data_IF_738153764457
#
_entry.id   IF_738153764457
#
_cell.length_a   1.000
_cell.length_b   1.000
_cell.length_c   1.000
_cell.angle_alpha   90.00
_cell.angle_beta   90.00
_cell.angle_gamma   90.00
#
_symmetry.space_group_name_H-M   'P 1'
#
loop_
_entity.id
_entity.type
_entity.pdbx_description
1 polymer ?
#
# COMPACT_ATOMS: atom_id res chain seq x y z
N UNK A 1 -32.52 -28.02 3.57
CA UNK A 1 -31.26 -27.59 3.89
C UNK A 1 -31.27 -26.20 3.63
N UNK A 2 -31.17 -25.30 4.77
CA UNK A 2 -31.58 -24.00 4.92
C UNK A 2 -30.38 -23.31 4.66
N UNK A 3 -30.15 -22.55 3.75
CA UNK A 3 -28.82 -22.02 3.27
C UNK A 3 -28.45 -21.37 5.00
N UNK A 4 -27.60 -21.08 5.66
CA UNK A 4 -27.32 -21.07 6.92
C UNK A 4 -26.71 -19.00 5.79
N UNK A 5 -27.51 -18.21 6.77
CA UNK A 5 -27.44 -16.84 6.21
C UNK A 5 -25.79 -16.93 6.83
N UNK A 6 -25.51 -16.87 6.34
CA UNK A 6 -23.76 -16.33 6.66
C UNK A 6 -23.90 -14.93 7.07
N UNK A 7 -23.90 -14.49 8.29
CA UNK A 7 -23.82 -12.87 8.49
C UNK A 7 -22.47 -12.94 7.92
N UNK A 8 -22.43 -11.94 7.19
CA UNK A 8 -20.69 -11.20 7.05
C UNK A 8 -20.75 -10.58 7.82
N UNK A 9 -19.36 -10.87 8.78
CA UNK A 9 -18.99 -10.09 9.25
C UNK A 9 -18.15 -9.87 9.42
N UNK A 10 -16.84 -8.73 9.25
CA UNK A 10 -15.68 -8.43 9.58
C UNK A 10 -14.93 -8.13 10.70
N UNK A 11 -13.25 -8.93 10.87
CA UNK A 11 -12.44 -8.68 11.74
C UNK A 11 -12.02 -7.43 12.06
N UNK A 12 -11.43 -6.56 12.58
CA UNK A 12 -10.14 -5.96 13.32
C UNK A 12 -9.48 -6.17 13.91
N UNK A 13 -8.44 -6.21 14.00
CA UNK A 13 -7.53 -6.32 14.96
C UNK A 13 -6.46 -4.96 15.02
N UNK A 14 -6.24 -4.30 15.76
CA UNK A 14 -5.70 -2.94 16.08
C UNK A 14 -6.41 -1.96 15.81
N UNK A 15 -6.91 -0.99 16.18
CA UNK A 15 -7.59 -0.05 16.29
C UNK A 15 -6.87 1.23 16.15
N UNK A 16 -5.15 0.91 15.66
CA UNK A 16 -4.62 2.23 15.52
C UNK A 16 -4.85 2.75 14.49
N UNK A 17 -4.02 3.64 14.26
CA UNK A 17 -4.38 4.80 12.65
C UNK A 17 -5.22 3.88 11.71
N UNK A 18 -4.07 2.76 10.87
CA UNK A 18 -4.78 1.94 10.00
C UNK A 18 -5.94 1.56 10.22
N UNK A 19 -6.03 0.74 11.23
CA UNK A 19 -7.21 -0.13 12.10
C UNK A 19 -8.45 0.91 11.79
N UNK A 20 -8.59 1.96 12.64
CA UNK A 20 -9.72 2.98 12.75
C UNK A 20 -9.95 3.88 10.81
N UNK A 21 -9.45 3.87 10.48
CA UNK A 21 -9.61 4.42 8.86
C UNK A 21 -9.66 3.20 8.09
N UNK A 22 -9.79 2.01 8.31
CA UNK A 22 -10.52 0.39 7.92
C UNK A 22 -11.00 0.24 8.41
N UNK A 23 -12.11 1.12 9.34
CA UNK A 23 -13.16 0.63 10.00
C UNK A 23 -14.44 1.82 9.27
N UNK A 24 -13.42 3.55 8.86
CA UNK A 24 -13.99 4.74 8.32
C UNK A 24 -14.14 3.95 7.05
N UNK A 25 -13.38 3.44 6.60
CA UNK A 25 -13.48 2.74 5.02
C UNK A 25 -14.89 1.99 4.57
N UNK A 26 -14.87 0.76 5.36
CA UNK A 26 -16.28 -0.29 5.85
C UNK A 26 -17.61 -0.27 6.61
N UNK A 27 -17.53 1.08 6.97
CA UNK A 27 -18.90 1.92 7.26
C UNK A 27 -19.28 2.71 6.50
N UNK A 28 -18.03 2.97 5.91
CA UNK A 28 -19.13 4.42 5.04
C UNK A 28 -19.40 3.62 3.85
N UNK A 29 -19.05 2.41 3.40
CA UNK A 29 -19.17 1.21 1.95
C UNK A 29 -20.60 0.35 2.37
N UNK A 30 -20.59 0.04 4.06
CA UNK A 30 -22.04 -0.91 4.01
C UNK A 30 -21.64 -2.23 3.67
N UNK A 31 -20.66 -2.93 3.66
CA UNK A 31 -20.66 -3.68 2.55
C UNK A 31 -20.92 -5.55 3.71
N UNK A 32 -20.37 -5.09 4.69
CA UNK A 32 -20.05 -6.28 5.98
C UNK A 32 -21.48 -5.90 6.68
N UNK A 33 -22.37 -7.08 7.24
CA UNK A 33 -23.39 -6.89 8.13
C UNK A 33 -22.96 -6.22 9.30
N UNK A 34 -21.73 -6.50 9.83
CA UNK A 34 -21.57 -6.24 11.07
C UNK A 34 -19.51 -6.07 11.06
N UNK A 35 -19.49 -5.21 12.14
CA UNK A 35 -17.73 -5.28 12.30
C UNK A 35 -17.55 -5.58 13.63
N UNK A 36 -16.74 -6.25 13.60
CA UNK A 36 -16.09 -6.87 15.35
C UNK A 36 -14.30 -6.19 15.25
N UNK A 37 -14.54 -5.03 15.94
CA UNK A 37 -13.19 -4.84 16.25
C UNK A 37 -11.94 -4.70 17.72
N UNK A 38 -10.83 -5.41 17.72
CA UNK A 38 -10.26 -5.50 19.14
C UNK A 38 -9.13 -4.34 19.47
N UNK A 39 -9.23 -4.35 20.32
CA UNK A 39 -8.11 -3.09 21.00
C UNK A 39 -7.32 -4.06 21.77
N UNK A 40 -7.33 -4.90 22.10
CA UNK A 40 -6.26 -6.25 23.25
C UNK A 40 -6.15 -5.11 24.32
N UNK A 41 -6.53 -4.53 24.36
CA UNK A 41 -6.58 -3.48 25.98
C UNK A 41 -7.84 -2.44 26.45
N UNK A 42 -8.50 -2.36 27.83
CA UNK A 42 -8.82 -1.39 27.65
C UNK A 42 -8.72 0.11 27.34
N UNK A 43 -9.44 0.90 26.91
CA UNK A 43 -9.09 2.11 26.28
C UNK A 43 -10.13 3.25 26.76
N UNK A 44 -9.01 3.97 27.34
CA UNK A 44 -9.86 5.54 27.64
C UNK A 44 -10.49 4.85 29.42
N UNK A 45 -11.44 5.82 29.36
CA UNK A 45 -12.23 5.18 31.16
C UNK A 45 -13.35 4.93 31.09
N UNK A 46 -13.87 5.04 29.46
CA UNK A 46 -14.97 4.05 29.48
C UNK A 46 -15.42 3.78 27.39
N UNK A 47 -16.45 3.41 27.22
CA UNK A 47 -17.43 2.91 25.69
C UNK A 47 -17.13 4.75 24.97
N UNK A 48 -17.58 5.75 26.09
CA UNK A 48 -17.44 6.83 24.86
C UNK A 48 -16.16 7.56 24.78
N UNK A 49 -15.14 7.36 25.28
CA UNK A 49 -13.72 7.61 25.15
C UNK A 49 -13.45 6.59 23.65
N UNK A 50 -13.73 5.06 23.77
CA UNK A 50 -13.95 4.14 22.53
C UNK A 50 -14.84 5.31 21.40
N UNK A 51 -15.85 5.48 21.40
CA UNK A 51 -16.51 6.58 20.57
C UNK A 51 -15.93 7.64 20.10
N UNK A 52 -15.08 8.89 21.11
CA UNK A 52 -14.73 9.68 20.77
C UNK A 52 -13.30 9.42 20.10
N UNK A 53 -12.66 8.51 20.35
CA UNK A 53 -11.43 7.78 19.77
C UNK A 53 -11.87 7.00 18.00
N UNK A 54 -12.66 6.31 17.82
CA UNK A 54 -13.70 6.49 16.56
C UNK A 54 -14.10 7.26 15.72
N UNK A 55 -14.67 8.57 16.20
CA UNK A 55 -15.56 9.23 15.85
C UNK A 55 -13.58 10.41 15.33
N UNK A 56 -13.17 10.68 16.02
CA UNK A 56 -12.08 11.94 16.23
C UNK A 56 -10.87 11.86 15.42
N UNK A 57 -10.56 12.61 14.59
CA UNK A 57 -8.94 12.04 14.00
C UNK A 57 -8.58 13.93 13.54
N UNK A 58 -7.59 13.84 13.41
CA UNK A 58 -6.08 15.32 13.51
C UNK A 58 -6.00 15.57 12.42
N UNK A 59 -5.96 14.06 10.95
CA UNK A 59 -5.92 14.41 9.76
C UNK A 59 -6.71 14.95 9.06
N UNK A 60 -8.02 14.15 9.52
CA UNK A 60 -9.49 14.14 8.87
C UNK A 60 -10.25 14.66 9.19
N UNK A 61 -10.15 15.54 10.64
CA UNK A 61 -11.26 15.71 11.44
C UNK A 61 -12.29 14.76 11.68
N UNK A 62 -13.55 14.71 11.87
CA UNK A 62 -14.64 14.10 12.37
C UNK A 62 -15.11 13.47 11.33
N UNK A 63 -15.32 11.06 11.61
CA UNK A 63 -15.57 10.37 10.94
C UNK A 63 -17.26 10.80 10.19
N UNK A 64 -17.87 12.02 11.13
CA UNK A 64 -19.19 11.99 10.02
C UNK A 64 -18.99 13.77 9.16
N UNK A 65 -18.10 14.60 9.19
CA UNK A 65 -17.68 15.33 8.88
C UNK A 65 -16.88 14.84 7.63
N UNK A 66 -15.64 14.42 7.78
CA UNK A 66 -15.23 13.53 6.64
C UNK A 66 -16.07 12.50 5.62
N UNK A 67 -16.68 11.92 5.94
CA UNK A 67 -18.09 10.92 5.43
C UNK A 67 -18.41 11.74 4.32
N UNK A 68 -19.25 12.55 5.12
CA UNK A 68 -20.76 13.22 4.78
C UNK A 68 -20.97 14.76 4.94
N UNK A 69 -19.96 15.47 4.86
CA UNK A 69 -19.99 16.99 4.90
C UNK A 69 -19.96 17.51 6.31
N UNK A 70 -19.73 19.00 5.98
CA UNK A 70 -19.55 19.56 7.27
C UNK A 70 -20.64 19.89 8.35
N UNK A 71 -22.04 19.47 7.34
CA UNK A 71 -23.39 19.68 8.14
C UNK A 71 -23.56 18.20 8.43
N UNK A 72 -23.20 17.66 8.66
CA UNK A 72 -23.82 15.95 9.01
C UNK A 72 -23.74 15.52 10.13
N UNK A 73 -24.02 15.05 10.95
CA UNK A 73 -24.19 15.48 12.48
C UNK A 73 -23.27 14.14 13.25
N UNK A 74 -23.01 13.65 14.37
CA UNK A 74 -22.21 12.54 14.92
C UNK A 74 -22.56 11.65 14.23
N UNK A 75 -22.27 10.34 14.24
CA UNK A 75 -23.06 9.12 13.82
C UNK A 75 -22.02 8.00 14.24
N UNK A 76 -21.72 8.07 15.42
CA UNK A 76 -21.42 6.89 16.22
C UNK A 76 -22.23 7.08 18.18
N UNK A 77 -23.04 6.18 17.94
CA UNK A 77 -23.69 5.91 19.39
C UNK A 77 -23.47 4.50 19.92
N UNK A 78 -23.40 4.64 21.40
CA UNK A 78 -23.42 2.99 22.02
C UNK A 78 -24.82 2.43 21.97
N UNK A 79 -25.40 1.32 21.47
CA UNK A 79 -27.01 0.70 21.39
C UNK A 79 -26.75 -0.33 22.58
N UNK A 80 -25.64 -0.90 22.94
CA UNK A 80 -25.45 -1.90 24.11
C UNK A 80 -24.24 -1.70 24.63
N UNK A 81 -24.32 -1.38 26.18
CA UNK A 81 -23.08 -1.46 27.02
C UNK A 81 -22.79 -2.66 27.73
N UNK A 82 -23.88 -3.12 28.04
CA UNK A 82 -23.50 -5.25 28.46
C UNK A 82 -22.97 -5.60 26.89
N UNK A 83 -23.05 -5.88 26.14
CA UNK A 83 -22.41 -6.13 25.13
C UNK A 83 -20.87 -5.19 23.95
N UNK A 84 -20.33 -4.20 24.47
CA UNK A 84 -19.91 -3.32 23.78
C UNK A 84 -19.79 -3.00 22.43
N UNK A 85 -21.48 -2.74 21.92
CA UNK A 85 -21.64 -2.91 20.87
C UNK A 85 -22.15 -1.02 20.86
N UNK A 86 -21.26 -0.78 19.68
CA UNK A 86 -21.88 0.53 18.85
C UNK A 86 -22.71 0.35 17.70
N UNK A 87 -22.97 1.36 16.98
CA UNK A 87 -23.44 1.79 15.97
C UNK A 87 -22.83 2.84 15.17
N UNK A 88 -22.34 2.25 14.38
CA UNK A 88 -21.09 3.16 13.40
C UNK A 88 -21.47 3.81 11.91
N UNK A 89 -22.11 4.56 11.57
CA UNK A 89 -22.43 5.36 10.33
C UNK A 89 -23.74 4.01 10.13
N UNK A 90 -24.49 3.55 10.84
CA UNK A 90 -25.16 2.80 10.60
C UNK A 90 -24.88 1.36 10.81
N UNK A 91 -24.26 1.00 10.87
CA UNK A 91 -22.84 -0.33 11.33
C UNK A 91 -23.19 -0.46 12.55
N UNK A 92 -23.44 -2.06 12.65
CA UNK A 92 -23.36 -3.02 14.48
C UNK A 92 -21.74 -2.88 14.34
N UNK A 93 -20.90 -2.22 15.59
CA UNK A 93 -19.68 -2.58 15.46
C UNK A 93 -19.43 -3.41 17.23
N UNK A 94 -18.86 -4.58 17.03
CA UNK A 94 -19.00 -5.15 18.73
C UNK A 94 -17.27 -4.58 19.06
N UNK A 95 -17.05 -4.16 20.07
CA UNK A 95 -15.62 -3.64 20.80
C UNK A 95 -15.07 -4.84 21.65
N UNK A 96 -14.00 -5.22 21.28
CA UNK A 96 -13.53 -6.10 21.89
C UNK A 96 -12.44 -5.40 23.08
N UNK A 97 -11.35 -5.64 23.92
CA UNK A 97 -10.58 -5.33 24.72
C UNK A 97 -9.73 -6.13 25.54
N UNK A 98 -9.90 -7.24 26.02
CA UNK A 98 -8.99 -8.00 26.52
C UNK A 98 -7.88 -8.81 25.80
N UNK A 99 -8.22 -9.85 24.60
CA UNK A 99 -7.13 -10.35 23.95
C UNK A 99 -6.12 -9.45 23.09
N UNK A 100 -4.65 -9.47 24.04
CA UNK A 100 -3.28 -9.17 23.39
C UNK A 100 -2.76 -10.01 22.06
N UNK A 101 -3.11 -11.63 22.23
CA UNK A 101 -2.95 -12.58 21.79
C UNK A 101 -3.98 -12.89 19.95
N UNK A 102 -3.68 -12.92 18.96
CA UNK A 102 -4.93 -13.57 18.05
C UNK A 102 -5.18 -14.64 18.16
N UNK A 103 -4.93 -15.63 18.97
CA UNK A 103 -5.18 -16.77 18.76
C UNK A 103 -6.57 -16.91 20.17
N UNK A 104 -6.26 -15.63 20.81
CA UNK A 104 -7.16 -15.78 22.23
C UNK A 104 -8.44 -14.95 21.94
N UNK A 105 -8.64 -14.09 21.02
CA UNK A 105 -9.77 -13.03 20.36
C UNK A 105 -10.97 -13.53 20.42
N UNK A 106 -10.90 -15.26 19.69
CA UNK A 106 -11.96 -15.53 19.35
C UNK A 106 -13.20 -15.56 18.27
N UNK A 107 -12.43 -15.53 17.15
CA UNK A 107 -13.29 -14.40 16.05
C UNK A 107 -14.86 -15.61 15.70
N UNK A 108 -14.45 -16.70 15.67
CA UNK A 108 -16.32 -17.56 15.88
C UNK A 108 -16.75 -17.41 16.13
N UNK A 109 -16.98 -16.79 17.66
CA UNK A 109 -17.62 -16.34 18.45
C UNK A 109 -19.19 -15.67 17.87
N UNK A 110 -17.58 -14.85 17.41
CA UNK A 110 -18.69 -13.59 16.35
C UNK A 110 -19.40 -13.45 15.12
N UNK A 111 -18.81 -14.64 14.16
CA UNK A 111 -19.29 -15.37 12.61
C UNK A 111 -18.23 -14.34 11.80
N UNK A 112 -16.89 -14.04 12.56
CA UNK A 112 -15.60 -13.46 11.56
C UNK A 112 -15.37 -14.58 11.26
N UNK A 113 -15.28 -14.33 9.51
CA UNK A 113 -14.91 -15.33 8.56
C UNK A 113 -13.32 -14.49 8.21
N UNK A 114 -13.24 -13.08 8.27
CA UNK A 114 -11.68 -12.44 7.70
C UNK A 114 -11.81 -11.04 8.71
N UNK A 115 -10.39 -11.38 9.13
CA UNK A 115 -9.61 -10.20 9.38
C UNK A 115 -9.00 -9.50 8.99
N UNK A 116 -8.62 -8.24 9.09
CA UNK A 116 -7.59 -7.60 8.21
C UNK A 116 -7.25 -7.06 10.16
N UNK A 117 -5.77 -7.66 10.06
CA UNK A 117 -4.89 -7.07 11.04
C UNK A 117 -3.68 -5.58 11.00
N UNK A 118 -4.50 -5.04 11.53
CA UNK A 118 -3.84 -3.65 11.71
C UNK A 118 -2.94 -3.22 12.49
N UNK A 119 -2.68 -4.20 13.79
CA UNK A 119 -1.44 -3.61 14.79
C UNK A 119 -0.33 -3.46 14.28
N UNK A 120 0.53 -3.83 13.04
CA UNK A 120 1.74 -4.04 12.79
C UNK A 120 2.99 -4.61 13.80
N UNK A 121 2.28 -5.66 14.48
CA UNK A 121 2.93 -6.52 15.42
C UNK A 121 3.43 -7.80 14.72
N UNK A 122 2.39 -8.04 14.07
CA UNK A 122 2.74 -9.70 13.32
C UNK A 122 2.75 -10.18 11.77
N UNK A 123 3.47 -9.20 11.22
CA UNK A 123 3.84 -9.49 9.80
C UNK A 123 4.65 -10.21 9.69
N UNK A 124 5.07 -11.00 10.59
CA UNK A 124 5.96 -12.37 10.16
C UNK A 124 4.84 -13.44 9.82
N UNK A 125 4.86 -14.16 8.75
CA UNK A 125 4.26 -15.15 8.24
C UNK A 125 4.71 -16.82 8.64
N UNK A 126 5.62 -17.04 8.98
CA UNK A 126 6.24 -17.72 9.36
C UNK A 126 6.41 -18.07 10.57
N UNK A 127 5.93 -17.49 11.59
CA UNK A 127 5.75 -17.31 13.11
C UNK A 127 4.82 -18.04 13.27
N UNK A 128 5.02 -19.38 14.43
CA UNK A 128 3.77 -20.17 14.62
C UNK A 128 2.87 -19.89 15.72
N UNK A 129 1.56 -20.15 15.58
CA UNK A 129 0.77 -19.92 16.52
C UNK A 129 0.60 -19.69 18.03
N UNK A 130 1.52 -20.28 18.72
CA UNK A 130 1.62 -20.57 20.07
C UNK A 130 3.09 -19.87 20.29
N UNK A 131 3.44 -18.68 19.11
CA UNK A 131 4.75 -18.06 19.72
C UNK A 131 4.33 -16.91 20.72
N UNK A 132 5.02 -16.67 21.81
CA UNK A 132 5.10 -15.89 23.12
C UNK A 132 4.64 -14.34 22.84
N UNK A 133 5.16 -14.17 21.60
CA UNK A 133 4.62 -12.47 21.01
C UNK A 133 3.49 -12.59 20.77
N UNK A 134 2.96 -13.68 19.98
CA UNK A 134 2.01 -13.37 19.40
C UNK A 134 2.08 -13.70 17.95
N UNK A 135 1.14 -14.25 16.84
CA UNK A 135 1.34 -14.65 15.50
C UNK A 135 -0.12 -14.24 14.84
N UNK A 136 0.31 -13.78 13.61
CA UNK A 136 -0.69 -13.63 12.62
C UNK A 136 -1.97 -14.94 12.04
N UNK A 137 -0.84 -16.54 12.74
CA UNK A 137 -1.42 -17.57 12.25
C UNK A 137 -2.35 -18.13 13.16
N UNK A 138 -2.61 -17.31 14.53
CA UNK A 138 -3.62 -17.22 15.90
C UNK A 138 -4.70 -16.53 15.10
N UNK A 139 -5.08 -15.48 14.15
CA UNK A 139 -6.47 -15.47 14.06
C UNK A 139 -7.20 -16.48 13.27
N UNK A 140 -6.07 -17.44 12.40
CA UNK A 140 -6.77 -18.58 11.96
C UNK A 140 -7.02 -19.68 12.76
N UNK A 141 -6.62 -19.98 14.04
CA UNK A 141 -7.02 -20.60 15.52
C UNK A 141 -8.04 -19.87 16.09
N UNK A 142 -8.16 -18.57 16.14
CA UNK A 142 -9.37 -18.05 16.83
C UNK A 142 -10.47 -18.16 15.66
N UNK A 143 -10.56 -18.73 14.82
CA UNK A 143 -11.86 -19.37 13.82
C UNK A 143 -12.17 -18.23 12.52
N UNK A 144 -11.08 -17.47 11.85
CA UNK A 144 -11.06 -16.92 11.24
C UNK A 144 -10.35 -17.67 9.79
N UNK A 145 -10.89 -17.37 8.73
CA UNK A 145 -10.69 -17.98 7.48
C UNK A 145 -9.15 -17.27 6.50
N UNK A 146 -9.37 -16.01 6.58
CA UNK A 146 -8.56 -15.18 5.71
C UNK A 146 -8.01 -14.51 7.27
N UNK A 147 -6.76 -13.90 6.70
CA UNK A 147 -6.38 -13.20 6.95
C UNK A 147 -5.62 -11.72 6.19
N UNK A 148 -5.74 -10.56 6.77
CA UNK A 148 -5.30 -9.58 5.43
C UNK A 148 -4.55 -8.69 6.78
N UNK A 149 -2.93 -8.57 6.32
CA UNK A 149 -2.33 -7.99 7.10
C UNK A 149 -2.11 -6.69 6.49
N UNK A 150 -1.83 -5.61 7.42
CA UNK A 150 -2.28 -4.03 6.78
C UNK A 150 -0.89 -3.57 6.55
N UNK A 151 0.25 -4.60 6.29
CA UNK A 151 1.92 -4.08 5.74
C UNK A 151 2.63 -5.29 5.30
N UNK A 152 3.59 -4.76 4.67
CA UNK A 152 4.64 -5.73 3.91
C UNK A 152 4.62 -7.03 5.04
N UNK A 153 4.89 -8.12 4.66
CA UNK A 153 5.57 -9.46 5.22
C UNK A 153 7.00 -8.99 6.04
N UNK A 154 6.85 -9.23 7.36
CA UNK A 154 8.37 -9.27 8.01
C UNK A 154 9.71 -10.44 7.95
N UNK A 155 9.75 -11.19 6.93
CA UNK A 155 10.34 -13.10 7.77
C UNK A 155 11.98 -12.14 8.35
N UNK A 156 11.74 -12.43 9.56
CA UNK A 156 13.04 -12.54 10.27
C UNK A 156 14.42 -13.23 9.58
N UNK A 157 14.48 -14.50 9.86
CA UNK A 157 14.92 -15.65 9.08
C UNK A 157 15.28 -15.73 7.74
N UNK A 158 15.66 -15.44 6.77
CA UNK A 158 16.18 -14.86 5.38
C UNK A 158 16.33 -16.28 5.00
N UNK A 159 16.99 -17.32 5.76
CA UNK A 159 16.87 -18.90 5.09
C UNK A 159 15.34 -19.63 5.34
N UNK A 160 14.39 -18.81 5.66
CA UNK A 160 13.47 -19.37 5.16
C UNK A 160 12.31 -18.83 4.51
N UNK A 161 11.85 -19.81 3.46
CA UNK A 161 11.33 -18.89 2.27
C UNK A 161 9.78 -18.40 2.90
N UNK A 162 9.07 -17.68 1.69
CA UNK A 162 7.44 -17.42 1.78
C UNK A 162 7.04 -18.72 2.14
N UNK A 163 5.81 -19.27 3.48
CA UNK A 163 4.71 -20.20 3.48
C UNK A 163 4.21 -20.17 1.85
N UNK A 164 4.12 -21.27 1.71
CA UNK A 164 2.80 -21.09 0.42
C UNK A 164 1.69 -20.85 0.29
N UNK A 165 1.35 -20.91 1.94
CA UNK A 165 -0.17 -20.17 2.42
C UNK A 165 -0.48 -18.30 1.95
N UNK A 166 1.01 -17.79 2.09
CA UNK A 166 0.83 -17.02 2.29
C UNK A 166 1.23 -15.93 0.76
N UNK A 167 0.81 -14.99 0.35
CA UNK A 167 0.55 -13.64 -0.60
C UNK A 167 1.18 -12.42 -0.24
N UNK A 168 1.35 -11.90 -0.75
CA UNK A 168 1.48 -10.22 -1.54
C UNK A 168 0.50 -9.90 -2.53
N UNK A 169 -0.06 -8.90 -2.13
CA UNK A 169 -1.60 -8.90 -2.98
C UNK A 169 -1.88 -7.00 -3.21
N UNK A 170 -1.66 -6.38 -4.45
CA UNK A 170 -2.25 -5.47 -4.65
C UNK A 170 -3.49 -5.47 -5.18
N UNK A 171 -4.50 -4.45 -4.73
CA UNK A 171 -6.09 -4.54 -5.58
C UNK A 171 -5.95 -3.68 -6.98
N UNK A 172 -6.40 -3.88 -7.62
CA UNK A 172 -6.23 -3.67 -9.08
C UNK A 172 -4.48 -4.10 -9.79
N UNK A 173 -3.53 -4.85 -9.50
CA UNK A 173 -2.43 -4.98 -9.39
C UNK A 173 -2.00 -6.22 -10.19
N UNK A 174 -2.44 -7.14 -9.46
CA UNK A 174 -2.36 -8.99 -9.42
C UNK A 174 -3.09 -9.57 -7.90
N UNK A 175 -4.13 -9.03 -7.40
CA UNK A 175 -5.06 -9.11 -6.85
C UNK A 175 -5.87 -10.87 -7.35
N UNK A 176 -5.65 -10.61 -8.40
CA UNK A 176 -6.46 -11.75 -9.51
C UNK A 176 -5.40 -13.35 -9.05
N UNK A 177 -4.13 -13.49 -8.92
CA UNK A 177 -3.07 -14.23 -8.61
C UNK A 177 -3.84 -14.90 -7.03
N UNK A 178 -4.85 -14.33 -6.45
CA UNK A 178 -5.38 -15.11 -5.31
C UNK A 178 -6.26 -16.46 -5.58
N UNK A 179 -5.07 -17.38 -4.64
CA UNK A 179 -5.83 -18.78 -4.83
C UNK A 179 -6.77 -19.08 -3.47
N UNK A 180 -8.50 -19.06 -3.51
CA UNK A 180 -8.73 -19.24 -2.12
C UNK A 180 -8.76 -20.37 -1.66
N UNK A 181 -8.38 -21.46 -2.10
CA UNK A 181 -8.14 -22.81 -1.56
C UNK A 181 -6.42 -23.07 -1.04
N UNK A 182 -5.94 -21.88 -0.87
CA UNK A 182 -4.09 -22.28 -0.98
C UNK A 182 -4.13 -21.04 0.41
N UNK A 183 -4.62 -19.47 0.19
CA UNK A 183 -4.35 -18.34 -0.04
C UNK A 183 -4.89 -18.00 1.50
N UNK A 184 -3.96 -18.21 2.72
CA UNK A 184 -4.82 -17.63 3.94
C UNK A 184 -4.27 -16.63 4.50
N UNK A 185 -3.21 -16.65 4.87
CA UNK A 185 -2.22 -14.96 4.93
C UNK A 185 -2.57 -13.57 3.75
N UNK A 186 -2.59 -12.81 3.90
CA UNK A 186 -2.27 -11.74 2.35
C UNK A 186 -1.60 -10.99 3.35
N UNK A 187 -0.54 -10.43 3.10
CA UNK A 187 -0.21 -8.73 2.43
C UNK A 187 -0.90 -7.96 1.74
N UNK A 188 -1.52 -6.74 2.30
CA UNK A 188 -1.54 -5.51 1.78
C UNK A 188 -0.48 -4.53 1.05
N UNK A 189 0.79 -5.23 0.95
CA UNK A 189 1.79 -4.55 1.03
C UNK A 189 1.82 -3.37 1.84
N UNK A 190 2.64 -2.28 1.06
CA UNK A 190 2.85 -0.82 1.90
C UNK A 190 1.92 0.18 0.93
N UNK A 191 1.76 1.44 1.68
CA UNK A 191 1.26 2.79 0.71
C UNK A 191 2.19 3.56 -0.18
N UNK A 192 3.81 3.24 -0.24
CA UNK A 192 4.69 3.39 -1.21
C UNK A 192 4.22 2.28 -2.16
N UNK A 193 4.45 0.95 -2.25
CA UNK A 193 4.41 -0.15 -2.73
C UNK A 193 3.61 -0.11 -3.85
N UNK A 194 1.87 -0.01 -2.97
CA UNK A 194 0.73 0.52 -3.80
C UNK A 194 0.62 1.47 -4.96
N UNK A 195 1.14 2.40 -4.49
CA UNK A 195 1.20 3.48 -5.49
C UNK A 195 2.13 3.29 -6.51
N UNK A 196 3.11 2.88 -5.95
CA UNK A 196 4.34 2.42 -6.95
C UNK A 196 3.79 1.62 -7.74
N UNK A 197 3.23 0.57 -7.87
CA UNK A 197 2.90 -0.28 -8.57
C UNK A 197 1.74 0.17 -10.07
N UNK A 198 0.72 0.79 -9.08
CA UNK A 198 0.08 1.87 -9.93
C UNK A 198 0.48 3.00 -10.60
N UNK A 199 2.05 2.74 -10.42
CA UNK A 199 2.54 3.84 -11.73
C UNK A 199 3.06 3.44 -12.82
N UNK A 200 3.93 2.09 -11.82
CA UNK A 200 4.61 1.31 -12.89
C UNK A 200 3.94 0.62 -13.91
N UNK A 201 2.48 -0.14 -13.47
CA UNK A 201 1.86 -1.33 -14.28
C UNK A 201 1.58 -0.53 -16.05
N UNK A 202 1.00 0.53 -15.66
CA UNK A 202 0.34 1.08 -17.31
C UNK A 202 1.41 1.21 -18.53
N UNK A 203 2.78 1.40 -17.50
CA UNK A 203 4.20 1.78 -18.64
C UNK A 203 5.05 0.65 -18.59
N UNK A 204 4.62 -0.42 -17.86
CA UNK A 204 5.01 -1.77 -18.47
C UNK A 204 3.54 -2.54 -19.31
N UNK A 205 2.54 -2.19 -19.13
CA UNK A 205 1.49 -2.70 -20.15
C UNK A 205 1.73 -1.95 -21.59
N UNK A 206 2.63 -1.29 -21.44
CA UNK A 206 1.87 0.07 -23.03
C UNK A 206 3.32 -0.58 -23.65
N UNK A 207 3.21 -0.66 -25.02
CA UNK A 207 4.74 -1.68 -25.66
C UNK A 207 5.70 -0.44 -26.13
N UNK A 208 5.18 1.05 -26.00
CA UNK A 208 6.48 2.19 -26.51
C UNK A 208 7.33 2.24 -25.22
N UNK A 209 6.63 2.05 -23.77
CA UNK A 209 6.88 1.86 -22.71
C UNK A 209 7.61 0.84 -21.84
N UNK A 210 7.43 0.05 -22.30
CA UNK A 210 7.35 -1.19 -21.76
C UNK A 210 9.21 -1.97 -21.02
N UNK A 211 9.69 -0.90 -22.49
CA UNK A 211 11.43 -1.13 -22.49
C UNK A 211 12.24 -0.21 -21.84
N UNK A 212 11.68 -0.88 -20.22
CA UNK A 212 12.45 -0.21 -19.16
C UNK A 212 13.92 -0.17 -19.18
N UNK A 213 14.59 -0.01 -19.12
CA UNK A 213 16.41 -0.41 -18.98
C UNK A 213 16.93 -0.01 -17.01
N UNK A 214 16.61 0.71 -16.82
CA UNK A 214 16.87 1.50 -15.61
C UNK A 214 15.62 1.78 -14.62
N UNK A 215 15.56 1.92 -13.24
CA UNK A 215 14.38 2.88 -12.69
C UNK A 215 14.88 2.99 -11.33
N UNK A 216 14.51 4.52 -10.73
CA UNK A 216 14.42 4.98 -9.36
C UNK A 216 13.53 5.84 -9.10
N UNK A 217 13.35 5.09 -7.81
CA UNK A 217 12.70 5.89 -7.12
C UNK A 217 12.29 6.78 -5.24
N UNK A 218 12.68 8.14 -5.60
CA UNK A 218 12.46 8.23 -4.12
C UNK A 218 11.00 9.01 -3.78
N UNK A 219 10.83 8.58 -2.44
CA UNK A 219 9.42 8.74 -2.19
C UNK A 219 9.26 9.77 -0.69
N UNK A 220 8.79 11.29 -0.73
CA UNK A 220 8.59 12.36 0.00
C UNK A 220 7.56 12.01 0.42
N UNK A 221 7.46 11.28 1.91
CA UNK A 221 6.72 10.51 2.76
C UNK A 221 6.11 11.58 3.95
N UNK A 222 5.22 11.41 4.28
CA UNK A 222 4.48 12.34 5.64
C UNK A 222 5.02 11.16 6.52
N UNK A 223 4.51 11.58 7.73
CA UNK A 223 4.90 11.56 9.31
C UNK A 223 4.18 9.97 9.67
N UNK A 224 5.00 9.11 10.38
CA UNK A 224 3.97 8.10 10.85
C UNK A 224 4.39 7.70 11.99
N UNK A 225 3.74 7.18 12.59
CA UNK A 225 3.62 6.36 14.24
C UNK A 225 4.88 5.63 14.54
N UNK A 226 5.43 5.80 13.20
CA UNK A 226 6.98 4.67 13.81
C UNK A 226 8.29 5.80 13.81
N UNK A 227 7.97 7.39 13.95
CA UNK A 227 9.01 8.10 13.89
C UNK A 227 9.29 8.87 15.38
N UNK A 228 9.64 9.58 16.02
CA UNK A 228 9.73 10.36 17.46
C UNK A 228 9.56 11.29 17.48
N UNK A 229 8.50 11.74 17.94
CA UNK A 229 7.94 13.12 18.55
C UNK A 229 9.31 14.59 18.46
N UNK A 230 10.10 13.79 19.84
CA UNK A 230 11.15 14.60 20.05
C UNK A 230 12.66 13.41 19.97
N UNK A 231 13.24 13.59 20.15
CA UNK A 231 15.03 13.20 20.12
C UNK A 231 14.38 11.96 21.49
N UNK A 232 14.88 10.50 20.50
CA UNK A 232 14.75 9.76 21.62
C UNK A 232 15.93 8.54 22.03
N UNK A 233 16.06 7.96 22.63
CA UNK A 233 17.25 7.00 23.03
C UNK A 233 16.79 6.36 21.85
N UNK A 234 17.99 5.55 20.79
CA UNK A 234 18.10 4.76 20.10
C UNK A 234 18.04 3.14 21.01
N UNK A 235 16.87 2.13 19.96
CA UNK A 235 16.90 0.73 20.73
C UNK A 235 18.47 0.84 20.56
N UNK A 236 18.97 -0.63 21.29
CA UNK A 236 20.19 -1.58 20.90
C UNK A 236 20.06 -2.60 19.70
N UNK A 237 21.22 -1.93 19.02
CA UNK A 237 21.64 -2.45 17.36
C UNK A 237 20.70 -1.77 16.09
N UNK A 238 20.24 -0.77 16.55
CA UNK A 238 19.68 0.33 15.53
C UNK A 238 20.66 0.83 14.75
N UNK A 239 20.42 0.37 13.51
CA UNK A 239 21.46 0.41 12.38
C UNK A 239 21.29 2.18 11.71
N UNK A 240 20.13 2.83 11.86
CA UNK A 240 19.58 4.03 11.24
C UNK A 240 19.28 4.97 12.78
N UNK A 241 20.52 5.90 12.98
CA UNK A 241 20.05 7.12 14.12
C UNK A 241 19.08 7.73 13.62
N UNK A 242 19.12 8.28 12.67
CA UNK A 242 18.09 9.13 12.36
C UNK A 242 16.52 8.87 12.52
N UNK A 243 16.19 7.75 12.67
CA UNK A 243 14.98 7.72 12.72
C UNK A 243 14.59 7.95 14.72
N UNK A 244 15.82 8.03 15.45
CA UNK A 244 15.27 8.67 16.81
C UNK A 244 15.44 10.44 16.70
N UNK A 245 15.83 11.12 15.79
CA UNK A 245 15.92 12.40 15.77
C UNK A 245 14.06 12.82 15.34
N UNK A 246 13.74 14.30 16.60
CA UNK A 246 12.31 14.91 16.18
C UNK A 246 11.72 14.75 14.37
N UNK A 247 10.52 14.16 14.10
CA UNK A 247 9.73 14.62 13.18
C UNK A 247 9.39 15.71 12.63
N UNK A 248 9.29 16.69 13.41
CA UNK A 248 8.41 18.08 13.35
C UNK A 248 9.02 18.93 12.46
N UNK A 249 10.68 19.03 12.62
CA UNK A 249 11.19 19.85 12.10
C UNK A 249 12.90 19.01 11.25
N UNK A 250 12.77 17.87 10.86
CA UNK A 250 13.36 17.42 10.27
C UNK A 250 13.17 16.95 8.82
N UNK A 251 14.18 17.00 7.89
CA UNK A 251 13.83 15.77 6.82
C UNK A 251 14.89 14.41 7.04
N UNK A 252 14.03 13.31 7.12
CA UNK A 252 14.85 12.38 7.56
C UNK A 252 15.11 11.27 6.39
N UNK A 253 16.48 11.13 5.73
CA UNK A 253 16.68 9.96 5.23
C UNK A 253 15.99 8.54 5.56
N UNK A 254 15.67 7.85 5.06
CA UNK A 254 15.58 6.17 5.48
C UNK A 254 15.38 5.29 3.99
N UNK A 255 15.96 4.35 4.27
CA UNK A 255 15.60 2.83 3.41
C UNK A 255 14.10 2.44 3.28
N UNK A 256 13.52 2.17 1.98
CA UNK A 256 12.48 1.51 1.69
C UNK A 256 12.17 0.16 1.01
N UNK A 257 11.59 -0.98 1.73
CA UNK A 257 11.41 -2.03 0.47
C UNK A 257 10.64 -1.74 -0.36
N UNK A 258 10.07 -0.77 -1.13
CA UNK A 258 8.94 -0.63 -1.96
C UNK A 258 9.37 -1.50 -2.83
N UNK A 259 10.76 -1.25 -3.88
CA UNK A 259 11.04 -1.94 -4.53
C UNK A 259 11.04 -3.29 -4.94
N UNK A 260 11.70 -3.88 -3.32
CA UNK A 260 11.52 -5.26 -3.23
C UNK A 260 10.14 -6.07 -3.33
N UNK A 261 9.53 -5.47 -2.96
CA UNK A 261 7.78 -5.98 -2.97
C UNK A 261 6.95 -5.73 -4.20
N UNK A 262 7.89 -4.32 -4.80
CA UNK A 262 7.59 -4.51 -6.06
C UNK A 262 8.11 -6.02 -7.31
N UNK A 263 9.20 -6.10 -6.79
CA UNK A 263 9.48 -7.26 -7.66
C UNK A 263 8.45 -8.93 -7.19
N UNK A 264 7.87 -9.10 -6.59
CA UNK A 264 7.00 -9.68 -5.51
C UNK A 264 5.12 -9.49 -6.27
N UNK A 265 5.32 -8.29 -6.88
CA UNK A 265 4.00 -8.32 -7.14
C UNK A 265 3.88 -8.02 -8.81
N UNK A 266 4.81 -7.72 -9.38
CA UNK A 266 5.23 -7.52 -10.52
C UNK A 266 6.55 -8.21 -10.82
N UNK A 267 6.63 -9.41 -11.53
CA UNK A 267 7.70 -10.00 -11.52
C UNK A 267 8.61 -9.42 -12.44
N UNK A 268 8.63 -9.05 -13.49
CA UNK A 268 8.83 -7.87 -14.53
C UNK A 268 9.94 -7.02 -14.21
N UNK A 269 9.82 -6.83 -12.98
CA UNK A 269 10.85 -5.62 -12.10
C UNK A 269 11.98 -6.14 -11.95
N UNK A 270 12.06 -7.76 -11.56
CA UNK A 270 13.41 -8.32 -11.14
C UNK A 270 14.52 -8.17 -12.42
N UNK A 271 14.19 -7.97 -13.46
CA UNK A 271 15.05 -7.85 -14.36
C UNK A 271 15.68 -6.38 -14.94
N UNK A 272 14.83 -5.56 -14.03
CA UNK A 272 15.00 -3.96 -14.25
C UNK A 272 16.20 -3.36 -12.73
N UNK A 273 16.75 -2.95 -12.95
CA UNK A 273 18.25 -2.31 -12.02
C UNK A 273 16.69 -1.48 -11.39
N UNK A 274 16.37 -1.18 -9.88
CA UNK A 274 14.96 -0.91 -9.35
C UNK A 274 15.88 -0.15 -7.98
N UNK A 275 16.03 0.95 -8.42
CA UNK A 275 16.54 1.71 -6.71
C UNK A 275 15.36 2.43 -5.87
N UNK A 276 15.34 2.35 -4.45
CA UNK A 276 14.04 3.24 -3.45
C UNK A 276 14.73 3.69 -2.34
N UNK A 277 14.26 4.94 -2.27
CA UNK A 277 14.62 5.33 -1.17
C UNK A 277 13.19 6.02 -0.52
N UNK A 278 13.49 6.84 0.92
CA UNK A 278 12.12 7.51 1.63
C UNK A 278 13.13 8.35 2.43
N UNK A 279 12.60 9.59 2.00
CA UNK A 279 12.92 11.11 2.91
C UNK A 279 11.30 11.33 3.82
N UNK A 280 11.76 11.16 4.56
CA UNK A 280 10.47 11.39 5.43
C UNK A 280 10.43 13.40 6.16
N UNK A 281 8.95 13.88 5.86
CA UNK A 281 8.69 15.25 6.01
C UNK A 281 7.82 15.66 7.00
N UNK A 282 8.10 16.67 8.24
CA UNK A 282 6.50 16.92 8.56
C UNK A 282 5.24 17.50 7.67
N UNK A 283 4.97 16.08 7.80
CA UNK A 283 3.62 16.59 7.10
C UNK A 283 2.83 15.45 7.21
N UNK A 284 1.29 15.11 7.40
CA UNK A 284 0.33 14.71 8.45
C UNK A 284 0.10 13.54 7.81
N UNK A 285 -0.40 13.84 6.60
CA UNK A 285 -0.59 12.41 5.45
C UNK A 285 -0.31 13.40 4.12
N UNK A 286 -0.71 12.36 2.78
CA UNK A 286 -0.30 12.79 1.94
C UNK A 286 1.25 12.39 0.94
N UNK A 287 1.65 11.88 0.65
CA UNK A 287 3.06 11.54 0.52
C UNK A 287 3.61 11.33 -1.33
N UNK A 288 4.69 11.58 -2.19
CA UNK A 288 5.12 11.67 -3.50
C UNK A 288 5.80 10.73 -3.39
N UNK A 289 5.48 9.80 -4.56
CA UNK A 289 6.85 9.15 -5.42
C UNK A 289 7.57 10.12 -6.73
N UNK A 290 8.64 9.95 -6.51
CA UNK A 290 9.60 11.01 -7.64
C UNK A 290 10.15 9.75 -7.99
N UNK A 291 9.20 9.12 -9.37
CA UNK A 291 9.39 7.91 -10.11
C UNK A 291 10.55 8.50 -11.62
N UNK A 292 12.04 8.05 -11.18
CA UNK A 292 12.66 8.44 -12.63
C UNK A 292 12.77 7.05 -13.39
N UNK A 293 12.84 6.97 -14.66
CA UNK A 293 12.38 6.12 -15.61
C UNK A 293 13.67 6.09 -16.82
N UNK A 294 14.24 4.94 -17.01
CA UNK A 294 15.65 5.49 -18.42
C UNK A 294 14.18 4.32 -19.14
N UNK A 295 14.10 4.62 -20.25
CA UNK A 295 13.78 3.50 -21.52
C UNK A 295 14.63 3.64 -22.93
N UNK A 296 14.89 2.32 -22.98
CA UNK A 296 15.63 2.08 -24.46
C UNK A 296 14.40 2.77 -25.52
N UNK A 297 14.73 3.72 -26.19
CA UNK A 297 13.44 4.07 -27.26
C UNK A 297 13.94 4.19 -28.71
N UNK A 298 13.36 4.45 -29.56
CA UNK A 298 13.56 4.69 -30.82
C UNK A 298 13.38 5.89 -31.70
N UNK A 299 14.19 6.43 -32.24
CA UNK A 299 14.05 8.18 -32.43
C UNK A 299 12.90 8.20 -33.87
N UNK A 300 12.04 9.26 -33.65
CA UNK A 300 11.11 9.02 -34.49
C UNK A 300 11.55 10.44 -35.25
N UNK A 301 10.36 10.98 -36.52
CA UNK A 301 10.85 12.35 -37.33
C UNK A 301 11.11 13.28 -36.20
N UNK A 302 11.49 13.99 -36.81
CA UNK A 302 12.20 15.24 -36.16
C UNK A 302 12.88 15.22 -34.91
N UNK A 303 13.62 14.45 -34.44
CA UNK A 303 14.77 13.76 -33.68
C UNK A 303 13.67 13.31 -32.32
N UNK A 304 12.29 13.47 -32.72
CA UNK A 304 10.95 13.16 -31.72
C UNK A 304 11.40 12.03 -31.10
N UNK A 305 11.73 11.54 -29.58
CA UNK A 305 11.95 10.23 -29.09
C UNK A 305 10.17 9.37 -29.26
N UNK A 306 10.55 7.75 -29.40
CA UNK A 306 9.34 6.73 -29.47
C UNK A 306 8.68 6.77 -28.15
N UNK A 307 9.79 7.53 -27.01
CA UNK A 307 8.89 7.47 -25.59
C UNK A 307 9.11 9.30 -25.25
N UNK A 308 8.24 10.17 -25.03
CA UNK A 308 8.32 11.50 -24.64
C UNK A 308 7.24 11.65 -23.89
N UNK A 309 7.52 13.05 -23.46
CA UNK A 309 6.33 13.78 -22.15
C UNK A 309 4.24 13.28 -22.64
N UNK A 310 4.39 13.82 -24.09
CA UNK A 310 2.81 13.39 -24.42
C UNK A 310 2.54 12.08 -24.64
N UNK A 311 3.39 11.14 -24.76
CA UNK A 311 2.99 9.92 -25.15
C UNK A 311 3.05 9.16 -23.54
N UNK A 312 3.64 9.47 -22.75
CA UNK A 312 3.74 9.16 -21.01
C UNK A 312 2.57 9.42 -20.32
N UNK A 313 1.97 11.05 -21.01
CA UNK A 313 0.35 11.15 -20.08
C UNK A 313 -0.38 10.62 -21.13
N UNK A 314 -0.30 10.49 -22.38
CA UNK A 314 -1.31 9.63 -22.57
C UNK A 314 -2.08 8.14 -22.18
N UNK A 315 -0.24 7.47 -21.72
CA UNK A 315 -0.62 6.47 -21.64
C UNK A 315 -1.45 6.18 -19.90
N UNK A 316 -0.89 7.40 -18.93
CA UNK A 316 -1.75 7.62 -17.95
C UNK A 316 -2.78 8.03 -17.73
N UNK A 317 -3.29 9.03 -18.47
CA UNK A 317 -4.12 8.76 -19.04
C UNK A 317 -5.44 8.36 -19.25
N UNK A 318 -5.21 7.35 -20.20
CA UNK A 318 -6.02 6.08 -20.92
C UNK A 318 -5.71 5.16 -19.74
N UNK A 319 -4.69 4.97 -18.57
CA UNK A 319 -5.16 4.06 -17.52
C UNK A 319 -6.26 4.45 -16.69
N UNK A 320 -6.45 5.94 -16.06
CA UNK A 320 -7.29 6.61 -15.66
C UNK A 320 -8.44 6.23 -16.09
N UNK A 321 -8.88 6.25 -17.47
CA UNK A 321 -10.29 6.19 -18.06
C UNK A 321 -10.93 5.03 -18.28
N UNK A 322 -9.57 4.34 -18.46
CA UNK A 322 -10.58 2.72 -18.65
C UNK A 322 -9.86 1.44 -18.31
N UNK A 323 -10.19 -0.14 -18.46
CA UNK A 323 -9.52 -1.01 -17.39
C UNK A 323 -9.12 -0.90 -16.37
N UNK A 324 -8.51 -1.95 -15.72
CA UNK A 324 -8.56 -2.22 -14.06
C UNK A 324 -7.67 -1.40 -13.36
N UNK A 325 -7.46 -0.17 -13.68
CA UNK A 325 -6.59 0.93 -13.46
C UNK A 325 -7.67 2.00 -13.14
N UNK A 326 -8.68 1.95 -13.55
CA UNK A 326 -10.00 3.23 -13.86
C UNK A 326 -10.68 3.07 -12.36
N UNK A 327 -10.15 4.19 -11.62
CA UNK A 327 -10.99 4.81 -10.40
C UNK A 327 -9.49 4.10 -9.18
N UNK A 328 -8.35 3.64 -9.70
CA UNK A 328 -7.27 3.36 -8.69
C UNK A 328 -6.50 4.34 -8.86
N UNK A 329 -6.28 4.74 -10.75
CA UNK A 329 -5.46 5.89 -10.56
C UNK A 329 -6.02 7.14 -11.23
N UNK A 330 -5.52 8.01 -10.96
CA UNK A 330 -6.10 9.45 -11.18
C UNK A 330 -5.12 10.12 -12.33
N UNK A 331 -5.53 11.16 -13.21
CA UNK A 331 -4.94 11.66 -14.21
C UNK A 331 -5.37 12.97 -13.42
N UNK A 332 -4.22 13.87 -13.42
CA UNK A 332 -4.06 15.16 -13.24
C UNK A 332 -3.03 16.51 -13.89
N UNK A 333 -3.77 17.17 -14.50
CA UNK A 333 -2.97 18.26 -15.10
C UNK A 333 -2.77 19.93 -14.24
N UNK A 334 -3.66 19.43 -13.16
CA UNK A 334 -3.70 20.66 -12.06
C UNK A 334 -2.47 20.25 -11.18
N UNK A 335 -1.84 22.06 -10.74
CA UNK A 335 -0.69 21.54 -9.94
C UNK A 335 -1.19 21.66 -8.53
N UNK A 336 -1.34 20.34 -8.11
CA UNK A 336 -1.48 20.00 -6.93
C UNK A 336 -0.45 20.16 -5.55
N UNK A 337 -0.89 20.19 -4.47
CA UNK A 337 -0.11 20.22 -3.59
C UNK A 337 -0.32 18.84 -2.64
N UNK A 338 0.00 18.41 -1.78
CA UNK A 338 -0.42 17.55 -0.50
C UNK A 338 -1.80 17.95 -0.09
N UNK A 339 -2.23 18.92 0.11
CA UNK A 339 -3.86 19.12 0.55
C UNK A 339 -5.02 18.81 0.10
N UNK A 340 -4.69 19.43 -1.24
CA UNK A 340 -5.50 19.35 -2.85
C UNK A 340 -5.97 18.00 -3.35
N UNK A 341 -4.76 16.93 -3.28
CA UNK A 341 -5.65 15.71 -3.37
C UNK A 341 -5.70 14.61 -1.89
N UNK A 342 -5.61 14.96 -0.71
CA UNK A 342 -5.61 14.74 0.75
C UNK A 342 -7.44 13.57 0.65
N UNK A 343 -7.25 12.59 0.80
CA UNK A 343 -8.57 11.96 1.32
C UNK A 343 -9.05 11.51 -0.12
N UNK A 344 -8.80 12.01 -1.10
CA UNK A 344 -9.00 11.02 -2.53
C UNK A 344 -8.72 9.80 -2.70
N UNK A 345 -9.86 8.95 -3.38
CA UNK A 345 -9.81 7.75 -3.33
C UNK A 345 -9.25 7.48 -4.39
N UNK A 346 -8.27 7.15 -4.56
CA UNK A 346 -6.84 7.10 -5.72
C UNK A 346 -5.75 5.91 -5.23
N UNK A 347 -5.20 5.40 -5.90
CA UNK A 347 -3.93 4.50 -5.19
C UNK A 347 -2.68 5.37 -5.76
N UNK A 348 -2.90 6.09 -6.47
CA UNK A 348 -2.08 7.33 -7.26
C UNK A 348 -3.05 8.31 -7.89
N UNK A 349 -2.40 10.00 -7.56
CA UNK A 349 -2.85 10.56 -8.62
C UNK A 349 -1.46 10.76 -9.28
N UNK A 350 -1.55 11.16 -10.68
CA UNK A 350 -0.36 11.19 -11.97
C UNK A 350 -0.12 12.98 -11.80
N UNK A 351 0.92 13.53 -11.54
CA UNK A 351 1.29 14.95 -11.52
C UNK A 351 1.37 15.27 -12.87
N UNK A 352 0.89 15.24 -13.92
CA UNK A 352 0.85 15.14 -14.86
C UNK A 352 1.34 16.61 -15.84
N UNK A 353 1.13 17.63 -15.08
CA UNK A 353 1.97 18.97 -15.32
C UNK A 353 3.43 18.89 -15.00
N UNK A 354 4.04 18.12 -14.66
CA UNK A 354 5.81 18.08 -14.09
C UNK A 354 6.09 16.66 -14.80
N UNK A 355 5.41 15.76 -15.70
CA UNK A 355 6.01 14.84 -16.48
C UNK A 355 7.17 15.71 -17.28
N UNK A 356 8.18 15.24 -17.05
CA UNK A 356 9.41 15.88 -17.92
C UNK A 356 10.39 14.46 -18.92
N UNK A 357 11.01 14.35 -19.58
CA UNK A 357 11.68 13.74 -20.87
C UNK A 357 12.54 14.39 -21.06
N UNK A 358 14.26 13.83 -21.34
CA UNK A 358 15.31 13.89 -21.71
C UNK A 358 15.54 12.74 -22.73
N UNK A 359 16.06 13.52 -23.91
CA UNK A 359 16.59 11.98 -24.88
C UNK A 359 17.91 12.00 -24.60
N UNK A 360 18.66 10.96 -25.18
CA UNK A 360 20.15 11.14 -24.82
C UNK A 360 20.46 9.77 -25.87
N UNK A 361 21.72 9.27 -25.78
CA UNK A 361 22.23 8.16 -26.05
C UNK A 361 23.41 7.73 -25.22
N UNK A 362 23.41 5.83 -24.75
CA UNK A 362 24.10 5.49 -24.46
C UNK A 362 25.11 4.87 -25.02
N UNK A 363 26.30 5.26 -24.93
CA UNK A 363 27.68 4.73 -25.26
C UNK A 363 27.70 2.94 -25.04
N UNK A 364 27.54 2.32 -25.84
CA UNK A 364 27.69 0.78 -25.29
C UNK A 364 28.86 0.11 -26.14
N UNK A 365 29.84 -0.17 -25.39
CA UNK A 365 31.31 -1.18 -26.07
C UNK A 365 31.16 -2.61 -26.22
N UNK A 366 30.43 -2.64 -27.80
CA UNK A 366 30.27 -4.46 -28.07
C UNK A 366 31.29 -4.91 -27.34
N UNK A 367 32.89 -4.88 -27.30
CA UNK A 367 33.81 -5.47 -26.77
C UNK A 367 33.65 -5.58 -25.08
N UNK A 368 32.81 -5.26 -24.34
CA UNK A 368 32.74 -5.38 -22.94
C UNK A 368 31.25 -6.16 -22.38
N UNK A 369 30.50 -6.55 -23.64
CA UNK A 369 29.46 -8.09 -23.85
C UNK A 369 30.10 -9.07 -23.20
N UNK A 370 29.50 -9.58 -22.23
CA UNK A 370 30.25 -11.01 -22.02
C UNK A 370 29.36 -12.13 -23.35
N UNK A 371 30.33 -12.92 -23.66
CA UNK A 371 29.63 -13.51 -24.87
C UNK A 371 29.52 -12.96 -26.64
N UNK A 372 29.71 -11.80 -26.42
CA UNK A 372 29.74 -11.15 -27.92
C UNK A 372 31.28 -11.80 -28.65
N UNK A 373 31.13 -12.10 -29.69
CA UNK A 373 31.95 -12.55 -30.79
C UNK A 373 32.80 -11.54 -31.41
N UNK A 374 34.24 -11.33 -30.89
CA UNK A 374 35.32 -10.59 -31.44
C UNK A 374 34.92 -10.18 -33.33
N UNK A 375 34.34 -11.63 -33.76
CA UNK A 375 34.62 -11.50 -35.55
C UNK A 375 33.46 -10.47 -35.72
N UNK A 376 32.14 -10.21 -35.01
CA UNK A 376 30.92 -9.46 -35.52
C UNK A 376 31.27 -7.77 -35.59
N UNK A 377 32.35 -7.56 -34.34
CA UNK A 377 32.96 -6.36 -33.82
C UNK A 377 33.68 -5.58 -35.21
N UNK A 378 34.52 -6.96 -35.74
CA UNK A 378 35.95 -6.59 -36.87
C UNK A 378 34.84 -6.01 -38.14
N UNK A 379 33.43 -6.60 -38.12
CA UNK A 379 32.92 -6.09 -39.25
C UNK A 379 32.12 -4.75 -39.00
N UNK A 380 32.24 -4.08 -37.98
CA UNK A 380 31.18 -2.62 -37.86
C UNK A 380 32.63 -1.69 -37.76
N UNK A 381 31.66 -0.55 -38.37
CA UNK A 381 32.89 0.64 -38.45
C UNK A 381 33.27 1.17 -37.34
N UNK A 382 32.17 0.65 -36.14
CA UNK A 382 32.98 0.96 -34.71
C UNK A 382 32.39 0.01 -33.49
N UNK A 383 33.17 -0.29 -32.81
CA UNK A 383 32.66 -1.10 -31.40
C UNK A 383 31.74 -0.48 -30.65
N UNK A 384 31.41 0.76 -30.59
CA UNK A 384 30.89 1.49 -29.94
C UNK A 384 29.68 1.64 -30.31
N UNK A 385 28.51 0.88 -29.82
CA UNK A 385 26.97 1.07 -30.31
C UNK A 385 26.34 2.59 -29.64
N UNK A 386 25.48 3.78 -30.20
CA UNK A 386 24.86 4.75 -29.21
C UNK A 386 23.50 4.40 -29.37
N UNK A 387 22.71 4.04 -28.14
CA UNK A 387 21.35 3.62 -28.19
C UNK A 387 21.14 4.27 -27.50
N UNK A 388 20.00 5.15 -28.21
CA UNK A 388 18.74 6.15 -27.89
C UNK A 388 17.99 5.89 -26.67
N UNK A 389 17.94 6.68 -26.00
CA UNK A 389 17.29 6.18 -24.39
C UNK A 389 16.55 7.79 -23.94
N UNK A 390 15.62 7.23 -23.93
CA UNK A 390 14.65 8.84 -22.54
C UNK A 390 14.61 8.90 -21.28
N UNK A 391 15.35 9.12 -20.52
CA UNK A 391 15.20 9.40 -19.39
C UNK A 391 13.33 10.23 -18.74
N UNK A 392 12.93 10.16 -18.04
CA UNK A 392 11.86 10.41 -17.63
C UNK A 392 12.01 10.51 -16.43
N UNK A 393 11.50 11.48 -15.82
CA UNK A 393 10.77 11.89 -14.26
C UNK A 393 9.49 12.20 -14.36
N UNK A 394 8.62 11.20 -13.36
CA UNK A 394 7.00 11.21 -13.42
C UNK A 394 6.88 11.49 -12.06
N UNK A 395 5.68 11.67 -11.72
CA UNK A 395 5.07 12.35 -10.11
C UNK A 395 4.16 11.63 -9.90
N UNK A 396 3.82 10.66 -8.43
CA UNK A 396 2.42 10.33 -7.90
C UNK A 396 2.43 10.80 -6.47
N UNK A 397 1.26 11.49 -6.41
CA UNK A 397 0.85 11.88 -4.48
C UNK A 397 0.23 10.12 -4.57
N UNK A 398 -0.44 10.31 -3.21
CA UNK A 398 -0.77 8.86 -2.38
C UNK A 398 -0.83 9.92 -1.40
N UNK A 399 -2.43 9.53 -1.58
CA UNK A 399 -2.71 9.39 0.66
C UNK A 399 -2.19 8.04 1.40
N UNK A 400 -0.99 8.48 1.64
CA UNK A 400 -0.34 7.05 2.65
C UNK A 400 -1.34 6.41 3.32
N UNK A 401 -2.59 6.91 3.96
CA UNK A 401 -3.46 6.32 4.88
C UNK A 401 -4.72 6.33 4.43
N UNK A 402 -5.39 7.02 4.28
CA UNK A 402 -7.26 6.99 4.38
C UNK A 402 -7.45 6.77 2.82
N UNK A 403 -7.31 7.97 2.00
CA UNK A 403 -7.41 8.04 0.38
C UNK A 403 -7.27 7.07 -0.34
N UNK A 404 -6.08 6.58 -0.36
CA UNK A 404 -4.98 5.21 -1.41
C UNK A 404 -4.90 4.18 -0.52
N UNK A 405 -3.97 4.26 0.28
CA UNK A 405 -3.82 2.98 1.23
C UNK A 405 -5.31 1.74 1.75
N UNK A 406 -5.41 2.74 3.05
CA UNK A 406 -6.43 1.98 3.54
C UNK A 406 -8.03 1.51 2.43
N UNK A 407 -8.56 2.84 1.67
CA UNK A 407 -9.57 2.16 0.32
C UNK A 407 -9.31 0.94 -0.01
N UNK A 408 -7.66 0.95 -0.82
CA UNK A 408 -7.36 -0.64 -1.51
C UNK A 408 -6.86 -1.45 -0.36
N UNK A 409 -7.22 -1.77 0.79
CA UNK A 409 -6.83 -2.74 2.06
C UNK A 409 -8.36 -2.90 1.73
N UNK A 410 -9.22 -1.80 2.12
CA UNK A 410 -10.70 -2.20 2.05
C UNK A 410 -11.43 -3.14 0.95
N UNK A 411 -10.90 -2.54 -0.21
CA UNK A 411 -11.21 -3.41 -1.73
C UNK A 411 -10.98 -4.12 -1.65
N UNK A 412 -9.25 -4.85 -1.78
CA UNK A 412 -8.58 -6.02 -1.76
C UNK A 412 -9.49 -7.08 -0.58
N UNK A 413 -10.38 -6.64 0.68
CA UNK A 413 -10.89 -7.43 1.87
C UNK A 413 -12.36 -7.73 1.76
N UNK A 414 -12.89 -6.64 0.52
CA UNK A 414 -14.08 -7.30 -0.02
C UNK A 414 -13.60 -8.46 -1.26
N UNK A 415 -12.47 -7.87 -2.40
CA UNK A 415 -12.26 -9.16 -2.95
C UNK A 415 -11.79 -10.50 -2.35
N UNK A 416 -11.46 -10.16 -1.17
CA UNK A 416 -11.10 -11.62 -0.38
C UNK A 416 -12.40 -11.96 -0.19
N UNK A 417 -13.21 -11.51 0.19
CA UNK A 417 -14.67 -12.25 0.98
C UNK A 417 -15.39 -12.72 -0.09
N UNK A 418 -15.78 -12.02 -1.38
CA UNK A 418 -16.14 -12.45 -2.81
C UNK A 418 -15.94 -13.78 -2.83
N UNK A 419 -14.48 -14.22 -3.28
CA UNK A 419 -13.89 -15.31 -3.52
C UNK A 419 -14.31 -16.87 -2.33
N UNK A 420 -14.32 -16.26 -0.88
CA UNK A 420 -14.72 -17.24 -0.06
C UNK A 420 -15.86 -17.57 -0.33
N UNK A 421 -17.04 -16.78 -1.04
CA UNK A 421 -18.48 -17.59 -0.84
C UNK A 421 -18.87 -17.79 -2.53
#
# INVERSE_FOLDING_TARGET
MSKLETEDALGINGAGRTGKLTLWHHVARKYFSKIVVNFGREVGTNLEAVCSLIEKDSTYGSLHRFLFGVNAEPCVKIVDRGKNLLEVAGVPVTILQSARNPKDIGWRKYGVRIVVDATGAFNDPTRPVDHPQGSLRGHLEAGAEKVLNSATFKIKDKSQPQPQDAVTLIYGVNHDVLNPTQHHLISAASCTTTALAHMVKPLLDNLHSSKIMTASMSTVHAATNSQSVLDTVPKAGARDLRRSRSVLNNIILTSTGAAQALEQVIPEIRSIGFMADSVRVPILTESLIILNVTFQTTLEGDDKSSVHREKLNKIYAAAAAAGPQKGLLCYSEDQNVPSDVMGMKAAVVIEAAETHTRTGFVSVDLAQIPGMDPEIIQHLDSGIVKIPVTHAKAFGWYDNEYGGYTNLLGDLTVHVHQVLD
#
